data_IF_604388557922
#
_entry.id   IF_604388557922
#
_cell.length_a   1.000
_cell.length_b   1.000
_cell.length_c   1.000
_cell.angle_alpha   90.00
_cell.angle_beta   90.00
_cell.angle_gamma   90.00
#
_symmetry.space_group_name_H-M   'P 1'
#
loop_
_entity.id
_entity.type
_entity.pdbx_description
1 polymer ?
#
# COMPACT_ATOMS: atom_id res chain seq x y z
N UNK A 1 1.90 -4.74 75.72
CA UNK A 1 1.09 -5.25 74.75
C UNK A 1 1.16 -4.13 73.92
N UNK A 2 2.02 -3.90 72.97
CA UNK A 2 2.28 -2.66 71.83
C UNK A 2 2.29 -3.17 70.30
N UNK A 3 1.67 -3.09 69.77
CA UNK A 3 1.59 -3.26 68.24
C UNK A 3 2.77 -2.91 67.67
N UNK A 4 3.88 -3.84 66.72
CA UNK A 4 4.94 -3.49 66.16
C UNK A 4 4.27 -3.47 64.78
N UNK A 5 3.44 -2.28 64.00
CA UNK A 5 3.26 -1.96 62.84
C UNK A 5 4.57 -1.87 62.25
N UNK A 6 4.95 -3.03 61.34
CA UNK A 6 5.94 -2.42 60.55
C UNK A 6 5.56 -1.58 59.25
N UNK A 7 6.11 -0.20 58.89
CA UNK A 7 5.86 0.60 58.21
C UNK A 7 6.63 -0.15 56.64
N UNK A 8 5.42 -0.75 55.86
CA UNK A 8 6.17 -1.09 55.07
C UNK A 8 6.96 -0.06 53.88
N UNK A 9 7.99 0.51 53.93
CA UNK A 9 8.47 1.18 53.47
C UNK A 9 8.38 1.22 51.56
N UNK A 10 7.47 1.87 51.14
CA UNK A 10 7.08 1.39 49.81
C UNK A 10 8.08 2.03 49.09
N UNK A 11 9.25 3.26 49.20
CA UNK A 11 10.31 3.54 48.79
C UNK A 11 11.04 1.73 48.15
N UNK A 12 11.34 0.72 49.15
CA UNK A 12 12.08 -0.56 48.77
C UNK A 12 11.45 -1.36 47.86
N UNK A 13 10.18 -1.43 48.10
CA UNK A 13 9.28 -2.40 47.15
C UNK A 13 9.02 -1.62 45.75
N UNK A 14 9.40 -0.38 45.40
CA UNK A 14 9.14 -0.27 44.37
C UNK A 14 10.21 -0.85 43.39
N UNK A 15 11.52 -0.49 43.42
CA UNK A 15 12.51 -1.37 42.53
C UNK A 15 12.41 -3.04 42.14
N UNK A 16 12.08 -3.62 43.22
CA UNK A 16 11.80 -5.20 42.63
C UNK A 16 10.49 -4.88 42.19
N UNK A 17 9.07 -4.45 41.74
CA UNK A 17 7.84 -4.27 41.80
C UNK A 17 8.06 -3.67 40.55
N UNK A 18 8.88 -3.00 39.41
CA UNK A 18 8.95 -1.92 39.04
C UNK A 18 9.43 -3.34 37.48
N UNK A 19 11.14 -4.06 38.22
CA UNK A 19 11.56 -5.11 37.46
C UNK A 19 11.05 -6.69 36.89
N UNK A 20 10.17 -6.79 38.33
CA UNK A 20 9.47 -7.86 37.65
C UNK A 20 7.86 -7.39 36.55
N UNK A 21 6.98 -6.05 37.22
CA UNK A 21 5.98 -5.86 36.41
C UNK A 21 6.07 -5.07 35.46
N UNK A 22 7.19 -4.82 34.66
CA UNK A 22 7.72 -4.24 33.38
C UNK A 22 7.50 -5.17 32.43
N UNK A 23 8.21 -6.53 32.63
CA UNK A 23 8.22 -7.26 31.34
C UNK A 23 6.78 -8.03 31.47
N UNK A 24 6.22 -8.23 32.94
CA UNK A 24 4.79 -9.36 32.95
C UNK A 24 3.88 -8.22 31.94
N UNK A 25 3.90 -6.91 32.22
CA UNK A 25 2.95 -5.71 31.70
C UNK A 25 3.25 -5.87 30.46
N UNK A 26 4.35 -5.72 30.04
CA UNK A 26 5.09 -5.61 28.70
C UNK A 26 3.91 -7.32 27.61
N UNK A 27 4.63 -8.46 28.26
CA UNK A 27 4.09 -9.62 28.01
C UNK A 27 2.32 -9.69 27.82
N UNK A 28 1.61 -9.18 28.53
CA UNK A 28 0.27 -9.25 28.73
C UNK A 28 -0.29 -7.90 27.72
N UNK A 29 0.82 -6.85 27.84
CA UNK A 29 0.33 -5.93 26.35
C UNK A 29 0.29 -6.60 25.19
N UNK A 30 1.02 -7.72 25.09
CA UNK A 30 1.62 -7.89 23.91
C UNK A 30 0.82 -9.27 23.02
N UNK A 31 0.25 -10.00 24.20
CA UNK A 31 -0.91 -11.08 24.24
C UNK A 31 -1.90 -10.15 23.93
N UNK A 32 -2.19 -9.03 24.27
CA UNK A 32 -3.55 -8.23 24.15
C UNK A 32 -3.49 -7.71 23.13
N UNK A 33 -2.85 -6.85 22.75
CA UNK A 33 -2.69 -6.24 21.01
C UNK A 33 -2.74 -7.42 20.42
N UNK A 34 -2.22 -8.65 20.57
CA UNK A 34 -2.42 -9.73 19.26
C UNK A 34 -3.83 -10.23 19.08
N UNK A 35 -4.43 -10.28 20.19
CA UNK A 35 -6.14 -11.09 20.50
C UNK A 35 -6.81 -10.11 20.39
N UNK A 36 -6.43 -8.86 20.52
CA UNK A 36 -7.90 -7.47 20.19
C UNK A 36 -8.00 -7.39 18.68
N UNK A 37 -8.65 -7.70 18.14
CA UNK A 37 -9.04 -7.41 16.55
C UNK A 37 -9.19 -5.82 16.16
N UNK A 38 -9.08 -5.07 16.86
CA UNK A 38 -10.08 -3.74 16.42
C UNK A 38 -9.35 -2.72 16.75
N UNK A 39 -7.58 -1.96 16.41
CA UNK A 39 -7.81 -1.00 16.29
C UNK A 39 -6.39 -0.44 15.27
N UNK A 40 -6.75 -1.07 14.34
CA UNK A 40 -5.59 -1.14 13.33
C UNK A 40 -6.29 -1.13 12.20
N UNK A 41 -7.60 -0.01 11.81
CA UNK A 41 -7.83 -0.31 10.41
C UNK A 41 -8.91 0.99 10.22
N UNK A 42 -9.03 1.76 11.04
CA UNK A 42 -10.12 3.02 10.55
C UNK A 42 -9.75 2.84 8.94
N UNK A 43 -8.56 3.48 8.59
CA UNK A 43 -8.36 3.73 7.45
C UNK A 43 -8.33 2.56 5.95
N UNK A 44 -9.32 1.35 6.40
CA UNK A 44 -9.34 0.50 5.17
C UNK A 44 -11.09 0.06 5.19
N UNK A 45 -11.51 1.47 5.69
CA UNK A 45 -13.13 1.14 5.40
C UNK A 45 -13.34 1.24 3.68
N UNK A 46 -13.63 -0.11 3.12
CA UNK A 46 -13.84 -0.10 1.79
C UNK A 46 -14.45 0.96 1.03
N UNK A 47 -14.10 2.09 0.62
CA UNK A 47 -15.08 3.15 -0.41
C UNK A 47 -16.25 3.07 -0.61
N UNK A 48 -17.31 2.99 0.01
CA UNK A 48 -18.92 2.33 -0.55
C UNK A 48 -19.30 3.86 -1.83
N UNK A 49 -19.38 3.39 -2.94
CA UNK A 49 -19.23 4.51 -4.38
C UNK A 49 -20.89 5.14 -4.03
N UNK A 50 -21.78 4.01 -3.57
CA UNK A 50 -23.02 4.59 -3.27
C UNK A 50 -23.59 5.12 -2.47
N UNK A 51 -22.41 5.54 -1.43
CA UNK A 51 -23.05 6.19 0.00
C UNK A 51 -21.86 7.20 0.36
N UNK A 52 -20.87 7.73 -1.02
CA UNK A 52 -19.59 8.90 -0.47
C UNK A 52 -20.16 10.06 -1.10
N UNK A 53 -19.56 11.15 -0.13
CA UNK A 53 -19.36 12.31 -0.79
C UNK A 53 -19.04 12.27 -2.02
N UNK A 54 -19.55 13.14 -2.93
CA UNK A 54 -19.32 12.87 -4.72
C UNK A 54 -20.45 12.35 -5.55
N UNK A 55 -20.98 11.86 -4.99
CA UNK A 55 -22.24 11.48 -5.90
C UNK A 55 -23.33 12.16 -6.73
N UNK A 56 -22.98 13.24 -6.93
CA UNK A 56 -23.77 14.65 -7.04
C UNK A 56 -25.28 14.54 -6.49
N UNK A 57 -25.63 15.20 -7.21
CA UNK A 57 -27.34 15.48 -7.35
C UNK A 57 -28.17 14.49 -8.10
N UNK A 58 -29.42 14.11 -7.82
CA UNK A 58 -29.80 12.78 -8.82
C UNK A 58 -30.12 13.49 -10.31
N UNK A 59 -29.49 13.12 -11.79
CA UNK A 59 -29.66 13.52 -12.49
C UNK A 59 -28.03 13.92 -13.16
N UNK A 60 -27.14 14.29 -11.94
CA UNK A 60 -26.16 14.48 -12.44
C UNK A 60 -25.36 13.06 -12.91
N UNK A 61 -24.38 12.78 -13.77
CA UNK A 61 -23.35 12.15 -14.30
C UNK A 61 -22.14 12.26 -12.96
N UNK A 62 -21.76 11.66 -12.18
CA UNK A 62 -20.68 11.94 -11.03
C UNK A 62 -19.75 10.57 -10.98
N UNK A 63 -19.17 10.19 -10.67
CA UNK A 63 -18.41 9.12 -10.10
C UNK A 63 -17.46 8.33 -11.72
N UNK A 64 -17.20 9.35 -12.61
CA UNK A 64 -16.64 9.31 -14.02
C UNK A 64 -14.94 8.88 -13.74
N UNK A 65 -14.49 8.20 -14.44
CA UNK A 65 -13.18 8.05 -14.13
C UNK A 65 -12.24 8.80 -14.98
N UNK A 66 -11.19 9.67 -14.04
CA UNK A 66 -10.30 10.94 -14.86
C UNK A 66 -9.59 9.77 -15.86
N UNK A 67 -9.56 10.05 -17.10
CA UNK A 67 -8.41 9.41 -18.28
C UNK A 67 -7.97 10.51 -18.40
N UNK A 68 -6.22 9.98 -18.69
CA UNK A 68 -5.08 11.24 -19.24
C UNK A 68 -5.71 11.65 -20.85
N UNK A 69 -5.24 13.00 -20.89
CA UNK A 69 -5.35 12.83 -22.57
C UNK A 69 -4.12 13.10 -23.23
N UNK A 70 -3.67 12.37 -24.29
CA UNK A 70 -2.87 12.28 -24.99
C UNK A 70 -1.82 14.16 -24.95
N UNK A 71 -0.88 14.37 -24.85
CA UNK A 71 -0.03 15.77 -24.78
C UNK A 71 -0.46 16.52 -26.47
N UNK A 72 -0.86 15.57 -27.76
CA UNK A 72 -1.03 16.63 -28.90
C UNK A 72 -2.22 16.82 -28.75
N UNK A 73 -3.40 15.74 -27.97
CA UNK A 73 -4.45 16.50 -27.36
C UNK A 73 -4.67 17.81 -27.05
N UNK A 74 -4.17 17.88 -26.01
CA UNK A 74 -4.11 18.58 -24.79
C UNK A 74 -3.67 19.98 -25.30
N UNK A 75 -2.57 19.89 -26.09
CA UNK A 75 -2.26 21.33 -26.80
C UNK A 75 -3.02 21.65 -27.67
N UNK A 76 -4.17 20.78 -28.53
CA UNK A 76 -5.44 21.42 -29.26
C UNK A 76 -6.39 21.58 -28.56
N UNK A 77 -6.86 21.25 -27.81
CA UNK A 77 -7.50 21.94 -26.74
C UNK A 77 -7.64 22.98 -25.51
N UNK A 78 -5.88 23.14 -25.85
CA UNK A 78 -5.58 23.99 -24.60
C UNK A 78 -5.25 25.67 -26.06
N UNK A 79 -5.56 25.20 -27.45
CA UNK A 79 -5.34 26.24 -28.00
C UNK A 79 -6.86 26.67 -28.51
N UNK A 80 -7.45 25.80 -28.12
CA UNK A 80 -9.17 26.52 -28.35
C UNK A 80 -9.90 25.76 -29.83
N UNK A 81 -9.57 24.40 -30.36
CA UNK A 81 -10.16 23.60 -31.31
C UNK A 81 -10.74 22.63 -30.86
N UNK A 82 -12.12 23.09 -32.03
CA UNK A 82 -12.79 21.94 -31.09
C UNK A 82 -12.22 20.70 -31.98
N UNK A 83 -12.65 19.75 -30.73
CA UNK A 83 -12.25 18.61 -30.32
C UNK A 83 -13.24 17.73 -30.63
N UNK A 84 -13.65 16.44 -31.04
CA UNK A 84 -14.78 15.74 -31.08
C UNK A 84 -14.28 14.43 -29.72
N UNK A 85 -15.75 14.05 -29.51
CA UNK A 85 -15.63 13.03 -28.62
C UNK A 85 -14.77 11.72 -29.02
N UNK A 86 -15.26 11.51 -30.26
CA UNK A 86 -14.58 10.44 -31.01
C UNK A 86 -13.00 10.22 -30.94
N UNK A 87 -12.29 11.53 -31.50
CA UNK A 87 -11.40 12.01 -31.62
C UNK A 87 -10.59 11.87 -30.21
N UNK A 88 -10.63 12.51 -28.99
CA UNK A 88 -10.27 12.09 -27.73
C UNK A 88 -10.07 10.92 -27.23
N UNK A 89 -11.38 9.74 -27.84
CA UNK A 89 -11.37 8.16 -27.59
C UNK A 89 -10.62 7.24 -28.59
N UNK A 90 -10.03 7.93 -29.55
CA UNK A 90 -9.36 7.39 -30.31
C UNK A 90 -8.29 7.38 -30.52
N UNK A 91 -7.78 8.54 -29.94
CA UNK A 91 -6.01 9.27 -29.43
C UNK A 91 -5.83 8.33 -27.96
N UNK A 92 -6.70 8.30 -27.42
CA UNK A 92 -6.47 7.75 -25.76
C UNK A 92 -6.51 6.17 -25.99
N UNK A 93 -7.24 5.37 -26.78
CA UNK A 93 -6.72 4.19 -26.97
C UNK A 93 -5.62 3.69 -27.97
N UNK A 94 -4.87 4.43 -28.77
CA UNK A 94 -3.69 4.60 -29.45
C UNK A 94 -2.82 4.69 -28.02
N UNK A 95 -2.32 5.73 -27.66
CA UNK A 95 -1.70 6.04 -26.66
C UNK A 95 -1.78 4.76 -25.91
N UNK A 96 -2.74 4.52 -25.02
CA UNK A 96 -2.76 3.22 -24.15
C UNK A 96 -2.11 1.81 -24.79
N UNK A 97 -1.96 1.82 -26.12
CA UNK A 97 -1.92 0.41 -26.88
C UNK A 97 -0.03 1.02 -26.76
N UNK A 98 0.20 2.09 -27.28
CA UNK A 98 1.51 2.53 -27.28
C UNK A 98 2.58 1.86 -25.66
N UNK A 99 1.95 2.81 -24.83
CA UNK A 99 2.32 2.19 -23.50
C UNK A 99 2.20 0.61 -23.62
N UNK A 100 1.39 0.10 -23.71
CA UNK A 100 1.24 -0.97 -23.20
C UNK A 100 2.42 -2.23 -24.18
N UNK A 101 2.38 -1.64 -25.30
CA UNK A 101 3.73 -2.46 -26.16
C UNK A 101 5.08 -1.94 -25.21
N UNK A 102 5.20 -1.02 -24.71
CA UNK A 102 6.36 -0.40 -24.37
C UNK A 102 6.71 -1.23 -22.71
N UNK A 103 5.53 -1.25 -22.32
CA UNK A 103 5.65 -2.16 -21.03
C UNK A 103 5.83 -3.40 -20.96
N UNK A 104 4.96 -4.14 -22.20
CA UNK A 104 5.60 -5.40 -22.29
C UNK A 104 7.19 -5.65 -22.87
N UNK A 105 7.82 -4.66 -23.67
CA UNK A 105 8.86 -4.89 -24.38
C UNK A 105 10.00 -4.34 -22.85
N UNK A 106 9.62 -3.68 -22.27
CA UNK A 106 10.56 -3.19 -21.09
C UNK A 106 10.05 -4.24 -19.54
N UNK A 107 9.21 -5.19 -19.52
CA UNK A 107 9.53 -6.34 -19.00
C UNK A 107 9.84 -7.49 -19.45
N UNK A 108 10.15 -7.64 -20.84
CA UNK A 108 10.50 -8.73 -21.73
C UNK A 108 12.08 -8.12 -21.10
N UNK A 109 12.85 -7.05 -21.36
CA UNK A 109 13.74 -6.14 -21.54
C UNK A 109 14.56 -6.79 -20.12
N UNK A 110 13.69 -6.62 -18.98
CA UNK A 110 14.32 -7.03 -17.56
C UNK A 110 14.20 -8.31 -17.30
N UNK A 111 13.61 -9.47 -18.38
CA UNK A 111 13.88 -10.32 -18.45
C UNK A 111 14.67 -11.17 -18.99
N UNK A 112 15.87 -10.59 -19.27
CA UNK A 112 16.97 -10.90 -19.92
C UNK A 112 17.89 -11.78 -18.99
N UNK A 113 18.15 -13.00 -19.19
CA UNK A 113 18.99 -14.13 -18.47
C UNK A 113 20.12 -13.71 -18.25
N UNK A 114 20.40 -13.13 -16.91
CA UNK A 114 21.79 -13.21 -17.25
C UNK A 114 22.90 -14.62 -17.73
N UNK A 115 23.61 -13.93 -18.63
CA UNK A 115 24.46 -14.82 -19.01
C UNK A 115 25.45 -15.91 -18.15
N UNK A 116 25.16 -17.41 -18.08
CA UNK A 116 25.85 -18.19 -17.07
C UNK A 116 27.51 -17.86 -16.57
N UNK A 117 28.05 -16.89 -17.19
CA UNK A 117 29.83 -16.79 -17.14
C UNK A 117 29.83 -15.43 -16.32
N UNK A 118 28.61 -15.16 -15.81
CA UNK A 118 28.63 -13.97 -14.85
C UNK A 118 28.42 -13.83 -13.29
N UNK A 119 29.60 -14.02 -11.92
CA UNK A 119 29.32 -14.86 -10.73
C UNK A 119 28.53 -13.84 -10.13
N UNK A 120 27.65 -14.36 -9.37
CA UNK A 120 26.79 -13.30 -8.25
C UNK A 120 27.13 -12.47 -7.39
N UNK A 121 28.71 -12.19 -7.07
CA UNK A 121 29.04 -11.64 -6.37
C UNK A 121 29.79 -10.49 -7.05
N UNK A 122 29.84 -10.25 -8.19
CA UNK A 122 30.07 -8.90 -8.94
C UNK A 122 28.73 -8.03 -9.15
N UNK A 123 27.43 -8.52 -8.68
CA UNK A 123 26.20 -8.13 -8.94
C UNK A 123 25.81 -6.55 -7.89
N UNK A 124 25.22 -5.95 -8.19
CA UNK A 124 24.66 -4.77 -7.14
C UNK A 124 23.51 -5.54 -6.18
N UNK A 125 23.72 -5.47 -4.66
CA UNK A 125 22.51 -6.18 -3.98
C UNK A 125 20.88 -5.97 -4.28
N UNK A 126 20.37 -7.21 -5.05
CA UNK A 126 19.04 -7.11 -5.30
C UNK A 126 18.81 -7.47 -7.00
N UNK A 127 19.96 -7.81 -7.95
CA UNK A 127 20.12 -7.60 -9.15
C UNK A 127 19.93 -9.98 -9.55
N UNK A 128 20.33 -9.90 -8.62
CA UNK A 128 21.13 -11.17 -8.99
C UNK A 128 20.20 -12.31 -8.82
N UNK A 129 18.98 -11.85 -7.46
CA UNK A 129 17.56 -12.35 -7.34
C UNK A 129 16.84 -12.42 -8.98
N UNK A 130 16.85 -12.63 -10.40
CA UNK A 130 15.93 -12.72 -11.76
C UNK A 130 14.73 -14.15 -10.87
N UNK A 131 13.64 -13.35 -10.45
CA UNK A 131 12.47 -14.21 -10.41
C UNK A 131 12.33 -14.72 -9.42
N UNK A 132 12.16 -14.59 -7.96
CA UNK A 132 10.76 -14.61 -7.12
C UNK A 132 10.22 -13.23 -7.10
N UNK A 133 9.03 -12.84 -8.09
CA UNK A 133 7.93 -11.91 -7.60
C UNK A 133 7.62 -12.47 -6.38
N UNK A 134 7.41 -11.74 -5.29
CA UNK A 134 5.92 -11.38 -4.23
C UNK A 134 5.14 -11.63 -4.29
N UNK A 135 4.66 -11.75 -5.58
CA UNK A 135 3.43 -11.89 -6.07
C UNK A 135 1.99 -13.20 -6.00
N UNK A 136 2.56 -14.05 -5.88
CA UNK A 136 2.05 -15.68 -5.91
C UNK A 136 0.74 -15.92 -5.20
N UNK A 137 1.02 -14.91 -3.79
CA UNK A 137 0.32 -15.46 -2.46
C UNK A 137 -1.08 -14.81 -2.37
N UNK A 138 -1.45 -14.26 -3.32
CA UNK A 138 -3.15 -14.05 -3.49
C UNK A 138 -3.89 -14.32 -4.06
N UNK A 139 -4.04 -15.48 -4.57
CA UNK A 139 -4.84 -15.83 -5.80
C UNK A 139 -4.60 -17.56 -5.41
N UNK A 140 -5.53 -17.62 -4.05
CA UNK A 140 -6.29 -19.02 -3.38
C UNK A 140 -7.42 -18.39 -2.21
N UNK A 141 -8.15 -18.16 -2.67
CA UNK A 141 -9.62 -18.29 -1.83
C UNK A 141 -10.86 -18.51 -3.19
N UNK A 142 -11.60 -20.09 -2.61
CA UNK A 142 -12.12 -20.57 -3.91
C UNK A 142 -13.54 -20.17 -2.79
#
# INVERSE_FOLDING_TARGET
>A
MSPTSSAFDMSSLLPPLLMVGLPVAFVGYRIYRFLSPGQGSASRRAYNPSTGIGRGAPGFQTGVKKVAIPPELAARIRAGEDVSAEEVTAAIEAEQQRIAEEEEQEANANKVKLPDNVDAEWLPAGMADGGKGKGAARRKKK
#
